data_IF_138662839607
#
_entry.id   IF_138662839607
#
_cell.length_a   1.000
_cell.length_b   1.000
_cell.length_c   1.000
_cell.angle_alpha   90.00
_cell.angle_beta   90.00
_cell.angle_gamma   90.00
#
_symmetry.space_group_name_H-M   'P 1'
#
loop_
_entity.id
_entity.type
_entity.pdbx_description
1 polymer ?
#
# COMPACT_ATOMS: atom_id res chain seq x y z
N UNK A 1 13.70 -3.24 -15.52
CA UNK A 1 14.43 -4.28 -16.00
C UNK A 1 14.33 -5.43 -15.25
N UNK A 2 13.64 -6.68 -15.52
CA UNK A 2 13.90 -7.54 -14.29
C UNK A 2 15.24 -7.80 -14.26
N UNK A 3 15.67 -8.26 -12.63
CA UNK A 3 16.84 -8.52 -12.21
C UNK A 3 16.84 -10.54 -12.14
N UNK A 4 15.79 -10.97 -12.28
CA UNK A 4 15.89 -12.35 -12.28
C UNK A 4 15.41 -12.72 -13.44
N UNK A 5 16.72 -13.47 -14.51
CA UNK A 5 16.53 -14.33 -15.95
C UNK A 5 15.55 -14.75 -16.22
N UNK A 6 14.48 -15.52 -15.10
CA UNK A 6 13.25 -16.32 -15.36
C UNK A 6 12.56 -15.39 -15.33
N UNK A 7 12.19 -13.90 -15.22
CA UNK A 7 11.33 -12.82 -15.38
C UNK A 7 11.13 -12.26 -16.86
N UNK A 8 9.96 -11.96 -16.80
CA UNK A 8 10.36 -11.26 -18.68
C UNK A 8 10.56 -9.70 -17.99
N UNK A 9 11.74 -8.66 -19.94
CA UNK A 9 12.08 -8.04 -19.41
C UNK A 9 11.14 -6.88 -18.77
N UNK A 10 9.94 -6.62 -18.72
CA UNK A 10 8.86 -5.59 -17.98
C UNK A 10 8.15 -7.04 -16.94
N UNK A 11 8.82 -6.72 -16.16
CA UNK A 11 7.92 -7.97 -15.19
C UNK A 11 6.82 -7.07 -14.32
N UNK A 12 5.49 -7.79 -14.12
CA UNK A 12 4.63 -7.22 -13.21
C UNK A 12 4.66 -8.35 -11.77
N UNK A 13 4.26 -8.01 -11.20
CA UNK A 13 4.11 -8.95 -9.68
C UNK A 13 3.71 -9.99 -10.27
N UNK A 14 2.36 -10.23 -10.95
CA UNK A 14 2.14 -11.44 -11.05
C UNK A 14 3.03 -12.54 -11.82
N UNK A 15 4.08 -12.17 -12.24
CA UNK A 15 4.69 -12.94 -12.68
C UNK A 15 6.03 -13.26 -12.09
N UNK A 16 6.11 -12.79 -10.83
CA UNK A 16 7.32 -12.89 -9.30
C UNK A 16 6.03 -14.60 -8.86
N UNK A 17 4.77 -14.35 -8.43
CA UNK A 17 4.33 -14.64 -8.01
C UNK A 17 3.47 -16.42 -8.41
N UNK A 18 3.20 -16.18 -9.81
CA UNK A 18 3.41 -17.16 -10.43
C UNK A 18 4.95 -17.70 -10.29
N UNK A 19 6.18 -17.43 -10.55
CA UNK A 19 6.94 -18.26 -10.83
C UNK A 19 7.69 -18.37 -9.46
N UNK A 20 7.27 -18.15 -7.85
CA UNK A 20 7.54 -17.91 -6.54
C UNK A 20 6.13 -18.13 -5.59
N UNK A 21 5.42 -19.09 -5.70
CA UNK A 21 4.15 -19.27 -4.99
C UNK A 21 4.00 -19.75 -3.78
N UNK A 22 5.22 -20.19 -3.32
CA UNK A 22 5.26 -21.13 -1.52
C UNK A 22 4.55 -20.09 -0.50
N UNK A 23 4.85 -18.71 -0.41
CA UNK A 23 4.49 -17.74 0.68
C UNK A 23 3.25 -16.91 0.28
N UNK A 24 2.72 -17.11 -0.96
CA UNK A 24 1.53 -16.53 -1.65
C UNK A 24 0.46 -16.66 -0.74
N UNK A 25 -0.30 -17.73 -0.37
CA UNK A 25 -1.26 -18.17 0.56
C UNK A 25 -1.55 -17.12 1.86
N UNK A 26 -0.78 -17.23 2.63
CA UNK A 26 -0.58 -16.63 3.89
C UNK A 26 -0.19 -15.07 3.81
N UNK A 27 0.09 -14.75 2.90
CA UNK A 27 0.41 -13.17 2.50
C UNK A 27 -0.67 -12.83 2.20
N UNK A 28 -1.36 -13.48 0.97
CA UNK A 28 -2.30 -12.29 0.45
C UNK A 28 -3.70 -13.04 1.16
N UNK A 29 -3.99 -13.40 2.03
CA UNK A 29 -5.14 -13.57 3.28
C UNK A 29 -4.89 -12.30 4.34
N UNK A 30 -3.14 -12.58 4.59
CA UNK A 30 -2.96 -11.09 5.67
C UNK A 30 -3.01 -9.83 4.59
N UNK A 31 -3.27 -9.36 3.39
CA UNK A 31 -3.61 -8.70 2.42
C UNK A 31 -5.23 -8.10 2.75
N UNK A 32 -5.78 -9.58 2.17
CA UNK A 32 -7.39 -9.24 3.01
C UNK A 32 -7.75 -8.68 4.46
N UNK A 33 -6.92 -9.38 5.28
CA UNK A 33 -7.33 -8.87 6.69
C UNK A 33 -6.96 -7.46 7.22
N UNK A 34 -6.04 -7.12 6.63
CA UNK A 34 -5.27 -6.06 6.98
C UNK A 34 -5.83 -4.83 6.16
N UNK A 35 -6.45 -4.63 4.96
CA UNK A 35 -6.79 -3.92 3.66
C UNK A 35 -7.85 -3.67 3.78
N UNK A 36 -8.60 -5.14 4.02
CA UNK A 36 -9.96 -5.38 3.88
C UNK A 36 -11.25 -5.68 4.95
N UNK A 37 -10.75 -6.21 6.35
CA UNK A 37 -11.00 -6.45 7.38
C UNK A 37 -11.74 -5.20 8.07
N UNK A 38 -12.24 -5.59 9.78
CA UNK A 38 -12.75 -4.92 10.28
C UNK A 38 -11.61 -3.85 10.86
N UNK A 39 -12.14 -2.77 10.55
CA UNK A 39 -10.75 -1.82 11.55
C UNK A 39 -11.32 -0.01 11.85
N UNK A 40 -10.91 0.62 12.61
CA UNK A 40 -10.93 1.69 12.98
C UNK A 40 -10.84 2.90 11.61
N UNK A 41 -9.74 2.39 10.73
CA UNK A 41 -9.46 2.95 9.67
C UNK A 41 -10.26 2.44 8.42
N UNK A 42 -10.53 3.52 7.97
CA UNK A 42 -11.49 2.78 6.38
C UNK A 42 -10.40 2.04 5.15
N UNK A 43 -11.09 1.63 4.51
CA UNK A 43 -10.33 1.10 3.92
C UNK A 43 -9.72 2.37 2.80
N UNK A 44 -10.08 3.45 2.31
CA UNK A 44 -9.83 4.48 1.73
C UNK A 44 -8.68 4.90 2.74
N UNK A 45 -8.23 4.76 3.51
CA UNK A 45 -7.38 5.69 4.42
C UNK A 45 -6.03 4.29 5.15
N UNK A 46 -6.51 2.90 4.52
CA UNK A 46 -5.18 2.22 4.60
C UNK A 46 -4.41 1.97 3.20
N UNK A 47 -5.94 2.35 1.97
CA UNK A 47 -4.95 2.25 0.77
C UNK A 47 -4.33 3.61 0.57
N UNK A 48 -4.68 4.52 1.40
CA UNK A 48 -3.94 6.09 1.17
C UNK A 48 -2.83 5.91 1.95
N UNK A 49 -2.20 5.00 2.86
CA UNK A 49 -1.36 4.84 3.65
C UNK A 49 -0.59 3.92 2.75
N UNK A 50 -0.94 2.98 2.31
CA UNK A 50 -0.12 1.56 1.66
C UNK A 50 0.31 2.98 0.24
N UNK A 51 -0.23 3.57 -0.71
CA UNK A 51 0.24 4.58 -1.57
C UNK A 51 1.48 5.18 -0.71
N UNK A 52 0.84 6.14 -0.16
CA UNK A 52 2.16 6.88 0.48
C UNK A 52 3.62 6.38 0.92
N UNK A 53 3.04 5.36 1.62
CA UNK A 53 4.40 4.88 1.85
C UNK A 53 5.49 3.97 0.83
N UNK A 54 4.84 3.89 -0.17
CA UNK A 54 5.26 3.33 -1.59
C UNK A 54 5.74 4.28 -1.94
N UNK A 55 5.09 5.75 -1.92
CA UNK A 55 6.18 6.48 -2.71
C UNK A 55 7.05 7.35 -1.82
N UNK A 56 6.46 7.38 -0.59
CA UNK A 56 7.97 7.65 0.38
C UNK A 56 8.90 6.56 0.16
N UNK A 57 8.40 5.39 -0.29
CA UNK A 57 9.99 4.42 -0.67
C UNK A 57 10.43 4.35 -2.45
N UNK A 58 9.53 4.69 -2.74
CA UNK A 58 9.92 5.63 -4.48
C UNK A 58 9.99 4.09 -5.21
N UNK A 59 8.82 3.27 -4.24
CA UNK A 59 8.46 1.90 -5.52
C UNK A 59 7.26 2.32 -6.22
N UNK A 60 7.39 3.06 -7.32
CA UNK A 60 6.88 3.22 -8.43
C UNK A 60 5.21 2.05 -8.71
N UNK A 61 5.75 1.00 -9.14
CA UNK A 61 4.71 -0.10 -8.96
C UNK A 61 3.66 -0.19 -7.92
N UNK A 62 4.27 -0.55 -6.44
CA UNK A 62 2.99 -0.43 -5.68
C UNK A 62 2.33 1.13 -5.23
N UNK A 63 3.29 2.17 -5.39
CA UNK A 63 2.66 3.29 -5.37
C UNK A 63 1.41 3.47 -6.30
N UNK A 64 1.59 3.76 -8.09
CA UNK A 64 0.70 3.49 -8.86
C UNK A 64 -0.32 2.07 -8.30
N UNK A 65 -0.48 1.28 -8.25
CA UNK A 65 -1.55 0.33 -7.40
C UNK A 65 -2.23 0.45 -6.60
N UNK A 66 -1.75 1.21 -5.65
CA UNK A 66 -2.62 1.56 -4.09
C UNK A 66 -2.92 2.81 -4.79
N UNK A 67 -2.33 3.77 -5.29
CA UNK A 67 -3.42 4.97 -5.82
C UNK A 67 -4.33 4.68 -6.40
N UNK A 68 -4.80 3.53 -7.33
CA UNK A 68 -5.74 3.13 -7.56
C UNK A 68 -6.99 2.54 -7.06
N UNK A 69 -6.50 1.72 -5.88
CA UNK A 69 -7.58 1.50 -5.03
C UNK A 69 -7.50 2.48 -4.56
N UNK A 70 -6.94 3.37 -3.81
CA UNK A 70 -7.59 4.55 -2.95
C UNK A 70 -8.38 5.39 -3.98
N UNK A 71 -8.32 5.89 -5.18
CA UNK A 71 -9.09 6.12 -5.87
C UNK A 71 -10.43 5.96 -6.10
N UNK A 72 -10.59 4.08 -5.78
CA UNK A 72 -11.82 3.04 -6.24
C UNK A 72 -12.79 3.34 -5.04
N UNK A 73 -11.66 3.80 -3.83
CA UNK A 73 -12.10 4.06 -2.45
C UNK A 73 -12.85 5.67 -2.18
N UNK A 74 -12.88 6.42 -3.32
CA UNK A 74 -12.83 7.53 -3.06
C UNK A 74 -11.75 8.67 -2.85
N UNK A 75 -10.89 8.83 -2.86
CA UNK A 75 -9.45 9.13 -2.43
C UNK A 75 -8.76 10.21 -3.97
N UNK A 76 -9.40 11.24 -4.19
CA UNK A 76 -9.05 12.11 -4.79
C UNK A 76 -7.09 12.36 -5.38
N UNK A 77 -7.04 11.59 -6.76
CA UNK A 77 -5.35 11.38 -7.23
C UNK A 77 -4.35 12.37 -6.81
N UNK A 78 -4.90 13.67 -6.88
CA UNK A 78 -4.36 15.17 -6.42
C UNK A 78 -3.35 14.68 -4.95
N UNK A 79 -4.56 14.27 -3.92
CA UNK A 79 -4.33 14.25 -2.86
C UNK A 79 -3.21 13.25 -2.39
N UNK A 80 -2.99 12.28 -3.25
CA UNK A 80 -1.99 11.24 -2.84
C UNK A 80 -0.77 11.96 -3.59
N UNK A 81 -0.35 12.41 -4.63
CA UNK A 81 0.54 12.98 -4.77
C UNK A 81 1.55 14.35 -4.25
N UNK A 82 0.13 15.01 -3.74
CA UNK A 82 0.37 16.16 -2.46
C UNK A 82 0.96 15.66 -1.43
N UNK A 83 0.42 14.54 -0.53
CA UNK A 83 0.96 13.79 -0.09
C UNK A 83 2.53 13.29 0.16
N UNK A 84 2.93 12.79 -0.53
CA UNK A 84 4.15 12.24 -1.07
C UNK A 84 5.20 13.55 -1.09
N UNK A 85 5.00 15.25 -1.41
CA UNK A 85 5.47 16.09 -1.55
C UNK A 85 5.70 16.44 -0.31
N UNK A 86 4.30 17.05 0.56
CA UNK A 86 4.42 17.47 2.04
C UNK A 86 2.94 17.43 2.41
N UNK A 87 3.19 16.33 4.14
CA UNK A 87 2.29 16.26 4.61
C UNK A 87 1.10 16.99 5.02
N UNK A 88 1.86 18.23 5.28
CA UNK A 88 1.15 19.79 6.05
C UNK A 88 0.53 20.17 5.11
N UNK A 89 0.82 20.79 3.71
CA UNK A 89 -0.06 21.34 2.78
C UNK A 89 -1.05 20.23 2.32
N UNK A 90 -0.88 18.92 2.28
CA UNK A 90 -1.85 18.01 1.41
C UNK A 90 -3.00 18.52 2.04
N UNK A 91 -4.13 17.97 0.89
CA UNK A 91 -5.71 18.51 1.28
C UNK A 91 -6.45 16.91 1.83
N UNK A 92 -5.53 16.54 3.19
CA UNK A 92 -6.01 15.67 4.03
C UNK A 92 -6.70 16.23 4.97
N UNK A 93 -7.73 15.45 5.50
CA UNK A 93 -8.64 15.85 6.96
C UNK A 93 -7.34 15.89 7.95
N UNK A 94 -6.95 17.32 8.96
CA UNK A 94 -6.21 17.31 9.44
C UNK A 94 -5.84 16.37 10.56
N UNK A 95 -6.68 15.70 11.18
CA UNK A 95 -6.87 14.42 12.27
C UNK A 95 -6.34 13.08 11.39
N UNK A 96 -5.98 13.05 10.18
CA UNK A 96 -5.26 12.11 9.49
C UNK A 96 -3.64 12.64 9.66
N UNK A 97 -2.97 14.18 9.76
CA UNK A 97 -1.85 14.07 9.24
C UNK A 97 -1.01 13.79 10.45
N UNK A 98 -0.91 13.77 11.70
CA UNK A 98 -0.68 12.84 12.91
C UNK A 98 -0.36 11.47 12.64
N UNK A 99 -1.18 10.73 11.86
CA UNK A 99 -1.17 9.63 11.74
C UNK A 99 -0.04 9.22 10.60
N UNK A 100 -0.41 9.93 9.85
CA UNK A 100 0.57 9.85 8.45
C UNK A 100 2.13 10.43 8.59
N UNK A 101 2.02 11.42 9.86
CA UNK A 101 3.63 11.77 10.23
C UNK A 101 4.45 10.79 10.98
N UNK A 102 3.47 9.88 11.68
CA UNK A 102 3.96 9.20 12.27
C UNK A 102 4.39 7.41 11.57
N UNK A 103 3.86 7.30 10.67
CA UNK A 103 3.57 6.68 9.54
C UNK A 103 5.36 6.97 8.73
N UNK A 104 5.55 8.15 8.16
CA UNK A 104 6.52 8.62 7.70
C UNK A 104 8.02 8.77 8.45
N UNK A 105 7.85 8.83 9.93
CA UNK A 105 9.25 8.54 10.38
C UNK A 105 9.26 7.31 10.71
N UNK A 106 8.03 6.32 10.70
CA UNK A 106 8.65 4.65 10.96
C UNK A 106 9.84 4.25 9.54
N UNK A 107 9.31 4.35 8.63
CA UNK A 107 10.09 4.12 6.97
C UNK A 107 11.28 4.05 6.89
N UNK A 108 11.61 5.35 8.50
CA UNK A 108 13.25 5.65 8.22
C UNK A 108 13.98 4.25 9.31
N UNK A 109 15.40 4.00 9.21
CA UNK A 109 16.08 3.38 9.66
C UNK A 109 17.40 3.75 10.39
N UNK A 110 17.30 4.45 11.61
CA UNK A 110 16.81 3.69 12.91
C UNK A 110 15.39 4.65 12.94
N UNK A 111 14.01 4.09 13.71
CA UNK A 111 13.06 5.10 13.30
C UNK A 111 13.24 5.87 14.60
N UNK A 112 13.18 7.44 14.16
CA UNK A 112 13.20 8.39 15.73
C UNK A 112 11.82 8.75 16.45
N UNK A 113 11.41 7.47 15.97
CA UNK A 113 9.68 7.46 16.81
C UNK A 113 9.81 8.20 18.53
N UNK A 114 9.19 8.64 19.10
CA UNK A 114 9.05 9.13 20.02
C UNK A 114 7.80 9.04 20.84
N UNK A 115 7.60 9.39 22.35
CA UNK A 115 6.13 8.95 22.62
C UNK A 115 5.21 10.13 22.42
N UNK A 116 6.00 11.62 21.90
CA UNK A 116 5.29 12.77 21.40
C UNK A 116 4.60 12.56 20.09
N UNK A 117 5.25 11.93 19.65
CA UNK A 117 4.82 10.71 17.90
C UNK A 117 3.21 10.31 18.14
N UNK A 118 3.53 9.30 18.93
CA UNK A 118 1.99 8.69 19.83
C UNK A 118 0.69 9.77 20.26
N UNK A 119 1.33 10.08 21.20
CA UNK A 119 0.84 11.55 21.53
C UNK A 119 -0.03 12.15 20.76
N UNK A 120 0.73 13.05 19.35
CA UNK A 120 -0.35 13.11 18.48
C UNK A 120 -1.14 12.85 18.04
N UNK A 121 -1.12 11.67 17.78
CA UNK A 121 -2.22 10.86 16.74
C UNK A 121 -3.23 10.74 18.03
N UNK A 122 -3.19 9.90 19.18
CA UNK A 122 -4.22 10.36 19.53
C UNK A 122 -4.70 11.37 20.21
N UNK A 123 -4.02 12.26 20.55
CA UNK A 123 -4.63 13.78 20.64
C UNK A 123 -5.26 14.23 19.31
N UNK A 124 -5.04 13.47 18.26
CA UNK A 124 -6.12 13.55 16.75
C UNK A 124 -7.46 12.84 17.11
N UNK A 125 -7.87 12.41 17.76
CA UNK A 125 -8.79 11.46 18.04
C UNK A 125 -8.45 9.79 17.86
N UNK A 126 -7.56 9.34 17.35
CA UNK A 126 -7.04 8.01 16.96
C UNK A 126 -6.64 7.12 17.95
N UNK A 127 -7.47 6.03 18.06
CA UNK A 127 -7.43 4.84 19.04
C UNK A 127 -6.15 4.27 18.78
N UNK A 128 -5.67 3.65 19.99
CA UNK A 128 -4.00 2.63 19.83
C UNK A 128 -4.55 1.41 18.44
N UNK A 129 -5.78 1.07 18.37
CA UNK A 129 -6.03 0.23 17.31
C UNK A 129 -5.55 0.90 15.57
N UNK A 130 -6.13 2.15 15.93
CA UNK A 130 -6.15 2.38 14.59
C UNK A 130 -4.94 2.59 14.23
N UNK A 131 -3.73 3.31 15.14
CA UNK A 131 -2.45 3.39 15.41
C UNK A 131 -1.40 2.32 15.14
N UNK A 132 -2.70 1.27 15.15
CA UNK A 132 -1.73 -0.22 15.62
C UNK A 132 -1.76 -0.33 13.76
N UNK A 133 -3.05 -0.73 13.29
CA UNK A 133 -3.37 -0.77 11.92
C UNK A 133 -2.59 0.28 10.91
N UNK A 134 -2.54 1.03 11.38
CA UNK A 134 -1.62 2.17 10.45
C UNK A 134 -0.28 1.46 10.48
N UNK A 135 0.54 1.20 11.77
CA UNK A 135 1.93 0.95 11.98
C UNK A 135 1.93 -0.22 10.89
N UNK A 136 0.79 -1.34 10.77
CA UNK A 136 0.94 -2.75 10.21
C UNK A 136 1.15 -2.62 8.51
N UNK A 137 -0.11 -1.55 8.09
CA UNK A 137 -0.04 -1.04 6.49
C UNK A 137 1.27 -1.11 6.45
N UNK A 138 2.07 0.02 6.96
CA UNK A 138 3.36 0.62 6.62
C UNK A 138 4.50 -0.30 6.72
N UNK A 139 4.20 -1.54 7.46
CA UNK A 139 5.28 -2.44 7.53
C UNK A 139 5.10 -3.42 6.26
N UNK A 140 3.69 -3.93 5.98
CA UNK A 140 3.63 -4.87 4.65
C UNK A 140 3.95 -4.08 3.59
N UNK A 141 4.05 -2.82 3.50
CA UNK A 141 4.36 -1.89 2.33
C UNK A 141 6.00 -1.67 2.13
N UNK A 142 6.61 -1.45 3.31
CA UNK A 142 7.81 -1.42 3.35
C UNK A 142 8.65 -3.15 2.94
N UNK A 143 7.86 -4.13 3.54
CA UNK A 143 8.21 -5.63 3.01
C UNK A 143 7.99 -5.49 1.15
N UNK A 144 6.81 -4.98 0.72
CA UNK A 144 6.36 -5.44 -0.26
C UNK A 144 7.32 -4.48 -1.27
N UNK A 145 7.38 -3.16 -1.05
CA UNK A 145 8.32 -2.62 -1.98
C UNK A 145 9.23 -3.27 -2.34
N UNK A 146 10.10 -3.78 -1.03
CA UNK A 146 11.27 -4.70 -1.27
C UNK A 146 11.39 -5.86 -1.85
N UNK A 147 10.30 -6.45 -2.04
CA UNK A 147 10.11 -7.51 -2.99
C UNK A 147 10.13 -6.90 -4.44
N UNK A 148 9.54 -6.29 -4.50
CA UNK A 148 9.33 -5.28 -5.98
C UNK A 148 10.68 -4.97 -6.26
N UNK A 149 11.08 -4.30 -5.84
CA UNK A 149 12.57 -3.25 -5.92
C UNK A 149 13.27 -4.75 -6.64
N UNK A 150 13.57 -5.93 -5.16
CA UNK A 150 14.49 -6.95 -4.69
C UNK A 150 14.76 -7.59 -6.39
N UNK A 151 13.16 -7.64 -6.92
CA UNK A 151 12.64 -8.72 -8.02
C UNK A 151 12.76 -8.26 -9.27
N UNK A 152 13.29 -6.80 -9.39
CA UNK A 152 13.21 -5.86 -10.85
C UNK A 152 11.98 -5.93 -11.71
N UNK A 153 10.55 -5.95 -10.59
CA UNK A 153 8.94 -5.70 -11.50
C UNK A 153 9.52 -4.27 -11.98
N UNK A 154 9.20 -3.89 -12.76
CA UNK A 154 9.41 -2.89 -13.60
C UNK A 154 8.24 -1.88 -14.59
N UNK A 155 6.99 -2.63 -14.26
CA UNK A 155 5.62 -2.45 -14.71
C UNK A 155 5.34 -1.01 -13.98
N UNK A 156 4.68 -0.52 -14.74
CA UNK A 156 4.45 1.06 -13.73
C UNK A 156 2.81 1.54 -14.72
N UNK A 157 2.22 1.35 -13.19
CA UNK A 157 0.67 2.13 -13.68
C UNK A 157 0.24 3.46 -13.95
N UNK A 158 1.49 4.03 -14.36
CA UNK A 158 0.95 5.14 -14.69
C UNK A 158 1.71 5.33 -16.35
N UNK A 159 2.22 4.30 -16.68
CA UNK A 159 2.40 4.47 -18.46
C UNK A 159 1.17 3.34 -18.67
N UNK A 160 0.37 2.56 -17.71
CA UNK A 160 -0.60 1.72 -18.41
C UNK A 160 -1.53 1.76 -17.60
N UNK A 161 -2.48 3.04 -17.86
CA UNK A 161 -3.44 3.35 -16.74
C UNK A 161 -4.65 2.45 -17.11
N UNK A 162 -5.64 2.11 -15.85
CA UNK A 162 -6.75 1.55 -16.16
C UNK A 162 -7.82 1.63 -16.84
N UNK A 163 -8.60 0.83 -17.55
CA UNK A 163 -9.35 1.14 -18.86
C UNK A 163 -10.67 1.62 -18.04
N UNK A 164 -11.13 2.73 -18.29
CA UNK A 164 -12.60 3.29 -17.87
C UNK A 164 -13.53 2.29 -17.54
N UNK A 165 -14.15 2.46 -16.21
CA UNK A 165 -14.92 1.59 -15.60
C UNK A 165 -14.07 0.46 -14.76
N UNK A 166 -12.98 0.32 -14.82
CA UNK A 166 -11.97 -0.54 -14.08
C UNK A 166 -11.78 -0.34 -12.73
N UNK A 167 -12.22 0.74 -12.30
CA UNK A 167 -11.76 1.15 -10.54
C UNK A 167 -12.94 0.12 -10.27
N UNK A 168 -14.09 0.31 -10.48
CA UNK A 168 -15.24 -0.25 -9.47
C UNK A 168 -14.53 -1.95 -9.25
N UNK A 169 -14.26 -2.94 -10.06
CA UNK A 169 -13.57 -4.06 -9.68
C UNK A 169 -12.55 -4.25 -8.66
N UNK A 170 -11.84 -2.65 -8.62
CA UNK A 170 -10.55 -2.57 -7.02
C UNK A 170 -11.55 -2.75 -5.83
N UNK A 171 -13.13 -2.46 -5.45
CA UNK A 171 -13.62 -2.70 -4.48
C UNK A 171 -14.21 -3.66 -4.12
N UNK A 172 -14.34 -4.79 -4.95
CA UNK A 172 -14.95 -5.92 -5.17
C UNK A 172 -13.87 -7.01 -5.15
N UNK A 173 -12.58 -6.93 -5.28
CA UNK A 173 -11.85 -7.70 -5.69
C UNK A 173 -10.67 -7.90 -4.53
N UNK A 174 -10.44 -9.42 -4.23
CA UNK A 174 -10.01 -9.49 -2.82
C UNK A 174 -8.55 -9.80 -2.96
N UNK A 175 -7.56 -9.86 -2.27
CA UNK A 175 -5.98 -10.34 -2.36
C UNK A 175 -5.90 -11.77 -2.68
N UNK A 176 -6.95 -12.58 -2.08
CA UNK A 176 -7.17 -13.98 -2.21
C UNK A 176 -7.90 -14.39 -3.74
N UNK A 177 -8.56 -13.36 -4.23
CA UNK A 177 -9.12 -13.70 -5.96
C UNK A 177 -7.60 -13.56 -6.51
N UNK A 178 -6.91 -12.24 -6.43
CA UNK A 178 -6.15 -12.20 -7.24
C UNK A 178 -5.12 -13.43 -7.41
N UNK A 179 -5.12 -14.16 -5.84
CA UNK A 179 -3.80 -15.22 -5.59
C UNK A 179 -4.40 -16.75 -6.70
N UNK A 180 -6.05 -16.84 -6.84
CA UNK A 180 -6.93 -17.62 -7.13
C UNK A 180 -6.52 -17.54 -8.51
N UNK A 181 -7.11 -16.03 -9.27
CA UNK A 181 -6.53 -15.95 -10.58
C UNK A 181 -5.32 -16.27 -11.44
N UNK A 182 -4.45 -16.56 -10.07
CA UNK A 182 -2.50 -17.02 -10.76
C UNK A 182 -2.85 -18.34 -10.69
N UNK A 183 -3.93 -18.81 -10.14
CA UNK A 183 -3.88 -20.44 -10.29
C UNK A 183 -3.19 -20.82 -8.71
N UNK A 184 -3.54 -20.22 -7.53
CA UNK A 184 -2.71 -20.46 -6.77
C UNK A 184 -3.53 -20.92 -5.17
N UNK A 185 -3.40 -22.10 -4.72
CA UNK A 185 -4.87 -22.93 -3.84
C UNK A 185 -4.80 -21.24 -2.71
N UNK A 186 -6.10 -21.15 -2.62
CA UNK A 186 -5.82 -20.43 -1.58
C UNK A 186 -7.21 -20.81 -0.62
N UNK A 187 -7.53 -22.19 -0.97
CA UNK A 187 -8.78 -22.58 0.12
C UNK A 187 -7.87 -23.53 1.57
#
# INVERSE_FOLDING_TARGET
MALFPSLPETAHLSDVYKKFPKQLKPLLVYHDVLLRGESPLSVAERELIAAFVSGLNACNFCFGAHKLYARAFGVDEDVIDALVVDIDSAPVSENLKPLLRYVAKLKTLPPRLTKADADAVFAAGWSEEALFDAIQVAALFNYMNRIIEGTGVSFDYQDTPPEDGSLERFKTASYSDFGRSLGIDMD
#
